data_IF_555130808638
#
_entry.id   IF_555130808638
#
_cell.length_a   1.000
_cell.length_b   1.000
_cell.length_c   1.000
_cell.angle_alpha   90.00
_cell.angle_beta   90.00
_cell.angle_gamma   90.00
#
_symmetry.space_group_name_H-M   'P 1'
#
loop_
_entity.id
_entity.type
_entity.pdbx_description
1 polymer ?
#
# COMPACT_ATOMS: atom_id res chain seq x y z
N UNK A 1 11.64 0.82 -3.02
CA UNK A 1 11.05 0.19 -1.66
C UNK A 1 10.17 -0.81 -1.71
N UNK A 2 9.21 -1.35 -2.47
CA UNK A 2 8.23 -2.49 -2.47
C UNK A 2 6.91 -1.46 -2.40
N UNK A 3 6.84 -0.01 -1.82
CA UNK A 3 5.63 0.34 -2.39
C UNK A 3 5.35 0.47 -3.64
N UNK A 4 4.10 0.21 -4.17
CA UNK A 4 3.72 0.47 -5.85
C UNK A 4 3.29 1.83 -6.19
N UNK A 5 3.59 2.31 -7.01
CA UNK A 5 3.83 3.57 -7.99
C UNK A 5 1.99 3.50 -8.41
N UNK A 6 1.47 4.67 -8.20
CA UNK A 6 0.20 5.49 -8.47
C UNK A 6 -0.44 4.62 -9.80
N UNK A 7 0.34 4.38 -10.76
CA UNK A 7 -0.15 4.11 -12.00
C UNK A 7 0.82 3.07 -12.59
N UNK A 8 0.03 1.97 -13.68
CA UNK A 8 0.82 1.29 -14.09
C UNK A 8 0.25 1.32 -15.75
N UNK A 9 0.88 1.17 -16.77
CA UNK A 9 0.92 0.83 -18.03
C UNK A 9 0.83 -0.74 -18.46
N UNK A 10 -0.90 -1.25 -18.51
CA UNK A 10 -0.73 -2.47 -18.89
C UNK A 10 -0.09 -2.89 -19.78
N UNK A 11 0.26 -2.25 -20.96
CA UNK A 11 0.84 -2.83 -22.56
C UNK A 11 2.63 -3.06 -22.18
N UNK A 12 2.85 -2.13 -21.55
CA UNK A 12 4.20 -1.83 -21.12
C UNK A 12 4.59 -2.66 -19.96
N UNK A 13 4.13 -2.73 -18.86
CA UNK A 13 4.29 -2.97 -17.12
C UNK A 13 4.88 -1.76 -16.77
N UNK A 14 4.70 -0.65 -17.46
CA UNK A 14 5.91 0.52 -16.95
C UNK A 14 5.10 1.28 -15.89
N UNK A 15 5.76 1.09 -15.00
CA UNK A 15 5.05 1.74 -13.55
C UNK A 15 5.52 3.48 -13.89
N UNK A 16 4.39 4.57 -13.31
CA UNK A 16 4.26 5.22 -13.75
C UNK A 16 3.77 6.11 -12.04
N UNK A 17 4.84 6.85 -11.59
CA UNK A 17 4.50 7.39 -10.12
C UNK A 17 3.86 8.66 -10.45
N UNK A 18 3.20 9.01 -9.24
CA UNK A 18 1.72 10.34 -9.04
C UNK A 18 2.55 11.33 -9.61
N UNK A 19 1.81 12.12 -10.92
CA UNK A 19 2.52 13.18 -11.34
C UNK A 19 2.63 14.67 -10.28
N UNK A 20 1.91 14.53 -9.05
CA UNK A 20 2.11 15.80 -8.22
C UNK A 20 2.23 15.03 -6.63
N UNK A 21 3.04 15.48 -5.84
CA UNK A 21 3.17 15.44 -4.71
C UNK A 21 4.69 15.09 -4.37
N UNK A 22 5.35 15.75 -5.59
CA UNK A 22 6.73 14.86 -5.61
C UNK A 22 6.51 13.13 -5.96
N UNK A 23 5.82 13.12 -6.66
CA UNK A 23 6.01 11.74 -6.81
C UNK A 23 5.66 10.41 -5.88
N UNK A 24 4.91 11.03 -4.36
CA UNK A 24 4.31 10.14 -3.51
C UNK A 24 3.14 9.39 -3.90
N UNK A 25 3.17 8.15 -3.52
CA UNK A 25 2.59 7.56 -3.55
C UNK A 25 1.20 7.73 -2.13
N UNK A 26 0.00 7.12 -2.20
CA UNK A 26 -1.04 7.75 -1.16
C UNK A 26 -1.08 6.39 -0.68
N UNK A 27 -1.37 6.56 0.85
CA UNK A 27 -0.81 5.26 1.40
C UNK A 27 -2.16 4.30 1.32
N UNK A 28 -3.20 4.84 1.33
CA UNK A 28 -4.41 4.07 0.91
C UNK A 28 -4.18 3.32 -0.36
N UNK A 29 -3.79 3.67 -0.90
CA UNK A 29 -3.79 3.45 -2.32
C UNK A 29 -2.97 2.02 -2.96
N UNK A 30 -1.53 2.22 -1.67
CA UNK A 30 -0.72 1.13 -1.55
C UNK A 30 -1.07 0.05 -0.54
N UNK A 31 -1.77 0.35 0.03
CA UNK A 31 -2.34 -0.77 1.53
C UNK A 31 -3.52 -0.80 1.63
N UNK A 32 -4.53 -0.85 -0.03
CA UNK A 32 -5.70 -0.96 -0.28
C UNK A 32 -5.95 -2.07 -1.63
N UNK A 33 -4.90 -2.96 -1.22
CA UNK A 33 -4.72 -4.11 -2.71
C UNK A 33 -4.67 -5.44 -2.11
N UNK A 34 -4.29 -5.58 -0.78
CA UNK A 34 -4.01 -6.76 -0.01
C UNK A 34 -4.99 -8.20 -0.07
N UNK A 35 -6.30 -8.14 0.22
CA UNK A 35 -7.34 -9.02 0.20
C UNK A 35 -7.53 -9.49 -1.41
N UNK A 36 -7.33 -8.50 -2.17
CA UNK A 36 -7.49 -8.74 -3.37
C UNK A 36 -6.23 -9.94 -4.28
N UNK A 37 -5.02 -9.33 -3.69
CA UNK A 37 -3.22 -9.98 -3.93
C UNK A 37 -3.72 -11.47 -3.10
N UNK A 38 -3.95 -11.29 -1.96
CA UNK A 38 -4.01 -12.52 -0.89
C UNK A 38 -5.17 -13.84 -1.92
N UNK A 39 -6.06 -13.13 -1.91
CA UNK A 39 -7.06 -13.94 -2.30
C UNK A 39 -6.65 -15.14 -3.70
N UNK A 40 -6.09 -14.03 -4.52
CA UNK A 40 -5.08 -14.17 -6.22
C UNK A 40 -4.44 -15.22 -5.83
N UNK A 41 -3.50 -15.14 -4.38
CA UNK A 41 -2.38 -16.33 -4.32
C UNK A 41 -3.13 -17.58 -3.93
N UNK A 42 -4.33 -17.32 -3.21
CA UNK A 42 -5.00 -18.38 -2.79
C UNK A 42 -6.06 -19.31 -3.82
N UNK A 43 -6.56 -19.06 -5.10
CA UNK A 43 -6.67 -19.26 -6.09
C UNK A 43 -6.07 -19.97 -6.95
N UNK A 44 -4.82 -19.56 -7.17
CA UNK A 44 -4.05 -19.38 -8.08
C UNK A 44 -2.27 -20.31 -7.99
N UNK A 45 -2.83 -20.40 -6.74
CA UNK A 45 -1.28 -21.46 -5.40
C UNK A 45 -0.14 -20.51 -6.03
N UNK A 46 -0.18 -19.23 -6.79
CA UNK A 46 1.16 -18.68 -6.44
C UNK A 46 1.35 -17.64 -5.13
N UNK A 47 2.47 -18.09 -4.44
CA UNK A 47 2.69 -17.50 -3.48
C UNK A 47 3.31 -16.08 -3.82
N UNK A 48 3.66 -15.50 -5.01
CA UNK A 48 4.18 -14.18 -5.10
C UNK A 48 3.61 -12.73 -4.79
N UNK A 49 2.10 -13.69 -4.80
CA UNK A 49 1.00 -11.95 -5.07
C UNK A 49 0.58 -11.86 -3.61
N UNK A 50 1.05 -12.57 -2.85
CA UNK A 50 0.87 -12.50 -0.93
C UNK A 50 2.03 -11.68 -0.97
N UNK A 51 3.09 -12.09 -1.40
CA UNK A 51 4.43 -11.90 -0.76
C UNK A 51 4.33 -10.46 -1.15
N UNK A 52 4.37 -9.65 -2.13
CA UNK A 52 3.90 -8.50 -2.78
C UNK A 52 3.35 -7.84 -2.05
N UNK A 53 1.87 -8.30 -1.63
CA UNK A 53 1.13 -7.50 -0.81
C UNK A 53 1.74 -7.13 0.84
N UNK A 54 2.03 -8.20 1.16
CA UNK A 54 2.83 -8.14 2.57
C UNK A 54 4.06 -7.64 2.95
N UNK A 55 4.74 -7.45 1.67
CA UNK A 55 5.91 -6.53 1.20
C UNK A 55 5.73 -4.99 1.72
N UNK A 56 4.62 -4.40 1.13
CA UNK A 56 3.93 -3.21 1.53
C UNK A 56 3.44 -3.30 3.08
N UNK A 57 2.90 -3.69 3.75
CA UNK A 57 2.35 -3.47 4.80
C UNK A 57 3.75 -3.70 5.74
N UNK A 58 5.03 -4.36 5.49
CA UNK A 58 6.08 -3.92 5.89
C UNK A 58 7.05 -2.92 6.21
N UNK A 59 7.02 -2.73 5.16
CA UNK A 59 7.42 -1.36 4.65
C UNK A 59 6.63 -0.30 5.23
N UNK A 60 5.22 -0.33 5.39
CA UNK A 60 4.77 0.92 5.93
C UNK A 60 4.95 1.21 7.65
N UNK A 61 4.78 -0.39 8.02
CA UNK A 61 5.13 -0.59 9.68
C UNK A 61 6.93 -0.33 10.31
N UNK A 62 7.02 -0.33 8.81
CA UNK A 62 8.54 0.16 9.63
C UNK A 62 9.08 1.55 10.08
N UNK A 63 8.20 2.20 9.15
CA UNK A 63 8.36 3.71 9.65
C UNK A 63 7.72 3.73 11.04
N UNK A 64 7.70 3.20 11.61
CA UNK A 64 7.09 3.27 12.96
C UNK A 64 5.84 4.33 13.44
N UNK A 65 5.30 4.56 12.80
CA UNK A 65 3.76 5.71 12.71
C UNK A 65 3.54 5.84 14.26
N UNK A 66 3.08 6.83 15.01
CA UNK A 66 3.03 7.17 16.46
C UNK A 66 1.73 6.71 16.07
N UNK A 67 1.24 6.18 17.60
CA UNK A 67 -0.08 6.10 17.78
C UNK A 67 -1.13 5.21 16.77
N UNK A 68 0.15 4.20 15.94
CA UNK A 68 -1.12 4.36 14.76
C UNK A 68 -1.54 4.71 13.95
N UNK A 69 -1.31 6.08 13.68
CA UNK A 69 -1.88 7.31 12.72
C UNK A 69 -0.78 7.56 11.78
N UNK A 70 -0.63 7.25 10.45
CA UNK A 70 -0.39 7.49 8.91
C UNK A 70 -0.62 8.52 8.36
N UNK A 71 0.45 9.31 7.32
CA UNK A 71 0.67 10.41 6.61
C UNK A 71 -0.05 9.91 4.97
N UNK A 72 -1.10 10.55 5.14
CA UNK A 72 -1.75 10.54 3.60
C UNK A 72 -0.84 9.78 2.28
N UNK A 73 0.64 10.51 2.43
CA UNK A 73 1.47 9.93 1.49
C UNK A 73 2.82 9.00 1.94
N UNK A 74 3.42 8.14 0.91
CA UNK A 74 3.91 7.47 1.29
C UNK A 74 5.23 7.75 -0.02
N UNK A 75 6.42 8.19 0.27
CA UNK A 75 7.63 7.86 -1.02
C UNK A 75 7.77 6.60 -1.42
N UNK A 76 7.52 6.07 -3.09
CA UNK A 76 7.71 4.76 -3.49
C UNK A 76 9.17 4.56 -3.54
N UNK A 77 10.32 5.63 -3.76
CA UNK A 77 11.39 4.85 -3.93
C UNK A 77 12.09 4.75 -2.69
N UNK A 78 11.70 5.72 -1.30
CA UNK A 78 12.40 5.52 -0.15
C UNK A 78 11.70 4.22 0.58
N UNK A 79 10.35 4.22 0.74
CA UNK A 79 9.18 3.55 1.66
C UNK A 79 8.87 4.53 2.84
N UNK A 80 9.52 5.78 3.02
CA UNK A 80 9.48 6.56 4.01
C UNK A 80 8.04 7.37 3.81
N UNK A 81 7.41 7.51 5.11
CA UNK A 81 6.33 8.26 4.84
C UNK A 81 6.91 10.05 4.63
N UNK A 82 5.76 10.96 3.38
CA UNK A 82 6.25 11.69 2.96
C UNK A 82 4.76 13.00 3.95
N UNK A 83 5.79 13.88 4.26
CA UNK A 83 4.63 14.97 4.99
C UNK A 83 4.12 14.36 6.65
N UNK A 84 2.84 15.29 6.89
CA UNK A 84 2.34 15.31 7.82
C UNK A 84 0.77 15.56 8.27
N UNK A 85 0.45 15.39 6.87
CA UNK A 85 -1.02 15.40 6.90
C UNK A 85 -1.96 14.12 7.16
N UNK A 86 -2.41 14.02 8.45
CA UNK A 86 -3.05 12.45 8.84
C UNK A 86 -4.88 12.49 8.82
N UNK A 87 -5.45 12.26 8.06
CA UNK A 87 -6.95 12.29 7.65
C UNK A 87 -7.39 10.82 7.89
N UNK A 88 -8.95 10.47 8.03
CA UNK A 88 -9.89 9.06 7.70
C UNK A 88 -10.35 9.02 6.92
N UNK A 89 -9.95 9.80 5.73
CA UNK A 89 -10.85 10.16 4.72
C UNK A 89 -9.95 9.89 3.50
N UNK A 90 -10.23 10.20 2.18
CA UNK A 90 -9.48 10.02 1.41
C UNK A 90 -7.56 10.45 1.30
N UNK A 91 -7.21 9.04 0.70
CA UNK A 91 -5.78 8.72 0.98
C UNK A 91 -5.27 8.07 2.26
N UNK A 92 -6.40 7.94 3.29
CA UNK A 92 -6.01 7.43 4.49
C UNK A 92 -6.89 6.62 5.15
N UNK A 93 -8.45 6.49 4.79
CA UNK A 93 -9.17 5.94 4.91
C UNK A 93 -9.24 4.29 4.88
N UNK A 94 -9.34 3.54 3.24
CA UNK A 94 -8.41 2.45 3.22
C UNK A 94 -7.75 1.39 3.78
N UNK A 95 -6.40 2.22 4.02
CA UNK A 95 -5.30 1.62 5.06
C UNK A 95 -5.96 0.90 6.46
N UNK A 96 -6.54 1.17 7.25
CA UNK A 96 -7.42 1.17 8.38
C UNK A 96 -8.48 -0.02 8.34
N UNK A 97 -9.12 0.44 7.43
CA UNK A 97 -10.18 -0.89 6.79
C UNK A 97 -9.37 -1.91 6.90
N UNK A 98 -8.36 -2.25 5.63
CA UNK A 98 -7.13 -3.45 5.43
C UNK A 98 -6.85 -3.67 6.62
N UNK A 99 -6.19 -3.14 7.39
CA UNK A 99 -5.32 -3.30 8.46
C UNK A 99 -6.60 -4.97 9.23
N UNK A 100 -8.19 -4.69 9.41
CA UNK A 100 -8.71 -5.22 10.19
C UNK A 100 -9.06 -6.58 8.81
N UNK A 101 -9.54 -6.30 7.79
CA UNK A 101 -9.88 -6.93 6.97
C UNK A 101 -9.78 -8.38 6.58
N UNK A 102 -7.56 -7.33 6.47
CA UNK A 102 -6.94 -8.42 6.26
C UNK A 102 -7.47 -9.81 7.58
N UNK A 103 -6.59 -9.35 8.82
CA UNK A 103 -7.37 -10.62 10.17
C UNK A 103 -8.12 -11.32 9.56
N UNK A 104 -9.99 -10.84 9.28
CA UNK A 104 -10.56 -11.39 9.65
C UNK A 104 -10.76 -12.52 8.17
N UNK A 105 -9.92 -12.14 7.12
CA UNK A 105 -9.87 -12.84 5.30
C UNK A 105 -8.82 -13.91 5.53
N UNK A 106 -8.27 -13.95 6.56
CA UNK A 106 -6.51 -14.64 6.66
C UNK A 106 -6.47 -15.67 7.70
N UNK A 107 -7.70 -15.38 9.12
CA UNK A 107 -7.74 -16.38 10.05
C UNK A 107 -9.00 -17.96 9.37
#
# INVERSE_FOLDING_TARGET
>A
SGIPYSSVNLKSGKGIKNHVDNGASSTAEAATVQLEMKYLSKLTGEILWWNLAEKVMQVLESNKPQDGLVPIYVNPDTGKYQGHLIRLGSRGDSYYEYLLKQYLQTN
#
